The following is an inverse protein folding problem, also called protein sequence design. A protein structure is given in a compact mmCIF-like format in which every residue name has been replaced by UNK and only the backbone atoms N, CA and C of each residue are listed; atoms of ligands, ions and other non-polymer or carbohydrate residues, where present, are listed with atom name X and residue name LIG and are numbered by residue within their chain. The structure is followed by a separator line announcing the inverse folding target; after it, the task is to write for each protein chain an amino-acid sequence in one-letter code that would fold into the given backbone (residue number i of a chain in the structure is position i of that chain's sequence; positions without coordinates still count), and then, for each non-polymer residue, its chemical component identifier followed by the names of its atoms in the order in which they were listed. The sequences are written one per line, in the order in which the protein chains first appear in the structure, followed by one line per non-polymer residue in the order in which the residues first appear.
data_IF_701053642406
#
_entry.id   IF_701053642406
#
_cell.length_a   1.000
_cell.length_b   1.000
_cell.length_c   1.000
_cell.angle_alpha   90.00
_cell.angle_beta   90.00
_cell.angle_gamma   90.00
#
_symmetry.space_group_name_H-M   'P 1'
#
loop_
_entity.id
_entity.type
_entity.pdbx_description
1 polymer ?
#
# COMPACT_ATOMS: atom_id res chain seq x y z
N UNK A 1 13.20 -7.73 -11.68
CA UNK A 1 12.33 -6.56 -12.05
C UNK A 1 13.48 -5.12 -11.76
N UNK A 2 14.43 -5.30 -11.94
CA UNK A 2 15.62 -4.15 -11.62
C UNK A 2 15.79 -3.03 -12.42
N UNK A 3 15.27 -3.37 -14.10
CA UNK A 3 15.49 -2.21 -14.57
C UNK A 3 13.83 -1.35 -14.79
N UNK A 4 14.25 0.03 -15.42
CA UNK A 4 12.96 0.88 -15.53
C UNK A 4 12.41 0.11 -16.50
N UNK A 5 12.56 -0.47 -17.82
CA UNK A 5 12.10 -1.09 -18.98
C UNK A 5 11.15 -2.21 -18.45
N UNK A 6 11.50 -2.97 -17.53
CA UNK A 6 10.76 -3.86 -16.70
C UNK A 6 9.73 -3.24 -15.95
N UNK A 7 10.29 -2.30 -15.88
CA UNK A 7 8.60 -1.70 -14.45
C UNK A 7 7.73 -1.40 -15.09
N UNK A 8 8.28 -0.71 -16.62
CA UNK A 8 7.05 0.54 -18.04
C UNK A 8 6.37 -0.76 -18.25
N UNK A 9 7.25 -2.01 -18.76
CA UNK A 9 6.58 -3.32 -19.21
C UNK A 9 5.41 -4.12 -18.13
N UNK A 10 5.62 -4.08 -16.88
CA UNK A 10 4.66 -4.35 -15.80
C UNK A 10 3.40 -3.66 -15.94
N UNK A 11 3.63 -2.07 -16.13
CA UNK A 11 2.64 -1.01 -15.66
C UNK A 11 2.20 -0.81 -16.74
N UNK A 12 2.19 -0.95 -18.35
CA UNK A 12 1.95 -1.42 -19.87
C UNK A 12 1.06 -2.60 -19.19
N UNK A 13 1.28 -3.15 -19.06
CA UNK A 13 0.52 -4.92 -18.70
C UNK A 13 -0.97 -5.00 -17.86
N UNK A 14 -0.16 -4.15 -16.53
CA UNK A 14 -1.40 -3.80 -15.64
C UNK A 14 -2.40 -2.69 -16.46
N UNK A 15 -1.68 -1.89 -16.70
CA UNK A 15 -3.09 -1.11 -17.70
C UNK A 15 -3.95 -1.39 -18.72
N UNK A 16 -3.10 -2.82 -19.25
CA UNK A 16 -4.14 -3.27 -20.66
C UNK A 16 -4.88 -4.24 -19.96
N UNK A 17 -4.41 -5.09 -19.13
CA UNK A 17 -5.07 -6.05 -17.97
C UNK A 17 -6.57 -5.29 -17.09
N UNK A 18 -6.12 -4.41 -16.64
CA UNK A 18 -7.13 -3.15 -16.13
C UNK A 18 -8.09 -2.77 -17.22
N UNK A 19 -7.97 -2.40 -17.80
CA UNK A 19 -8.51 -1.85 -19.03
C UNK A 19 -8.97 -2.95 -20.03
N UNK A 20 -9.08 -4.32 -19.86
CA UNK A 20 -9.79 -5.37 -20.44
C UNK A 20 -10.05 -6.11 -19.81
N UNK A 21 -10.50 -5.94 -18.22
CA UNK A 21 -11.25 -6.30 -17.58
C UNK A 21 -12.04 -5.41 -16.77
N UNK A 22 -12.05 -3.96 -16.71
CA UNK A 22 -12.88 -3.17 -16.51
C UNK A 22 -14.32 -2.92 -17.79
N UNK A 23 -13.37 -2.65 -19.03
CA UNK A 23 -14.02 -2.70 -20.58
C UNK A 23 -14.56 -3.63 -21.17
N UNK A 24 -14.00 -4.54 -21.27
CA UNK A 24 -13.47 -5.31 -22.18
C UNK A 24 -14.42 -6.81 -21.91
N UNK A 25 -13.85 -7.49 -21.45
CA UNK A 25 -14.37 -9.03 -20.95
C UNK A 25 -15.14 -9.39 -20.18
N UNK A 26 -15.71 -8.79 -19.16
CA UNK A 26 -17.01 -9.74 -18.04
C UNK A 26 -17.65 -8.98 -17.28
N UNK A 27 -17.17 -8.52 -16.32
CA UNK A 27 -17.70 -7.50 -15.43
C UNK A 27 -19.12 -6.83 -15.30
N UNK A 28 -18.58 -5.44 -16.73
CA UNK A 28 -19.53 -4.66 -17.03
C UNK A 28 -20.74 -5.72 -17.77
N UNK A 29 -20.78 -6.67 -17.96
CA UNK A 29 -21.76 -7.43 -19.16
C UNK A 29 -22.25 -8.42 -18.25
N UNK A 30 -21.70 -9.35 -17.60
CA UNK A 30 -21.64 -10.54 -17.49
C UNK A 30 -21.75 -10.67 -15.38
N UNK A 31 -21.29 -9.51 -14.79
CA UNK A 31 -21.19 -9.20 -13.68
C UNK A 31 -19.74 -9.57 -13.15
N UNK A 32 -19.38 -9.72 -11.58
CA UNK A 32 -17.89 -10.31 -11.00
C UNK A 32 -17.79 -11.32 -11.36
N UNK A 33 -16.14 -11.55 -11.89
CA UNK A 33 -15.47 -13.33 -12.03
C UNK A 33 -15.97 -14.01 -10.91
N UNK A 34 -16.52 -15.14 -11.19
CA UNK A 34 -16.63 -16.46 -10.10
C UNK A 34 -15.03 -16.63 -8.98
N UNK A 35 -15.52 -16.63 -8.03
CA UNK A 35 -14.42 -16.90 -6.78
C UNK A 35 -13.39 -15.69 -6.62
N UNK A 36 -13.22 -14.26 -7.31
CA UNK A 36 -12.87 -13.37 -6.87
C UNK A 36 -12.54 -12.79 -6.10
N UNK A 37 -13.63 -13.04 -5.42
CA UNK A 37 -13.89 -12.43 -3.46
C UNK A 37 -13.18 -13.15 -3.31
N UNK A 38 -13.25 -14.11 -2.86
CA UNK A 38 -12.16 -16.09 -2.10
C UNK A 38 -10.86 -15.36 -2.54
N UNK A 39 -10.22 -15.29 -4.23
CA UNK A 39 -8.72 -14.65 -4.07
C UNK A 39 -8.41 -13.70 -3.56
N UNK A 40 -9.07 -12.67 -3.58
CA UNK A 40 -8.55 -11.35 -3.19
C UNK A 40 -8.78 -11.68 -1.70
N UNK A 41 -9.51 -12.19 -0.80
CA UNK A 41 -9.61 -12.53 0.39
C UNK A 41 -8.47 -13.00 1.34
N UNK A 42 -8.37 -14.52 -0.10
CA UNK A 42 -7.21 -15.28 0.12
C UNK A 42 -5.55 -14.33 -0.19
N UNK A 43 -5.50 -13.53 -0.74
CA UNK A 43 -4.23 -12.81 -1.33
C UNK A 43 -3.77 -11.59 -0.02
N UNK A 44 -5.29 -11.06 0.68
CA UNK A 44 -4.96 -10.21 1.78
C UNK A 44 -4.61 -10.47 3.20
N UNK A 45 -5.15 -12.14 3.30
CA UNK A 45 -4.91 -13.24 4.70
C UNK A 45 -3.10 -13.11 4.14
N UNK A 46 -2.76 -13.84 2.79
CA UNK A 46 -1.48 -13.93 3.05
C UNK A 46 -0.57 -12.87 3.65
N UNK A 47 -0.98 -12.10 2.59
CA UNK A 47 -0.05 -10.37 2.57
C UNK A 47 0.17 -9.97 3.81
N UNK A 48 -1.12 -9.57 4.99
CA UNK A 48 -0.96 -9.21 6.10
C UNK A 48 0.36 -10.18 6.70
N UNK A 49 0.13 -11.35 7.01
CA UNK A 49 1.28 -12.01 8.01
C UNK A 49 2.47 -11.43 7.45
N UNK A 50 2.66 -11.45 5.75
CA UNK A 50 4.14 -11.35 5.43
C UNK A 50 4.74 -9.85 5.16
N UNK A 51 3.39 -9.29 5.54
CA UNK A 51 3.85 -7.44 5.46
C UNK A 51 4.67 -7.17 7.43
N UNK A 52 3.85 -7.98 8.11
CA UNK A 52 4.05 -8.15 9.48
C UNK A 52 5.31 -8.46 10.03
N UNK A 53 6.05 -9.55 9.58
CA UNK A 53 6.94 -10.18 9.35
C UNK A 53 8.39 -9.15 8.82
N UNK A 54 7.99 -8.81 7.96
CA UNK A 54 8.97 -8.00 6.89
C UNK A 54 9.06 -6.36 7.57
N UNK A 55 7.93 -5.92 8.42
CA UNK A 55 7.73 -4.87 9.27
C UNK A 55 9.05 -5.34 10.34
N UNK A 56 8.75 -6.16 11.03
CA UNK A 56 9.95 -7.16 12.31
C UNK A 56 11.56 -7.16 11.69
N UNK A 57 11.18 -7.70 10.59
CA UNK A 57 12.85 -7.94 9.96
C UNK A 57 13.23 -6.27 9.44
N UNK A 58 12.67 -4.93 9.05
CA UNK A 58 12.94 -4.13 9.10
C UNK A 58 13.44 -3.11 10.10
N UNK A 59 12.55 -3.28 11.47
CA UNK A 59 13.25 -2.74 12.65
C UNK A 59 14.29 -3.42 13.25
N UNK A 60 14.26 -4.76 12.85
CA UNK A 60 15.57 -5.55 13.22
C UNK A 60 17.20 -4.73 12.52
N UNK A 61 17.10 -4.49 11.42
CA UNK A 61 17.84 -3.81 10.43
C UNK A 61 18.23 -2.81 10.90
N UNK A 62 17.95 -1.55 11.79
CA UNK A 62 18.31 -0.42 12.41
C UNK A 62 19.44 -0.68 12.97
N UNK A 63 20.27 0.20 13.19
CA UNK A 63 21.90 0.44 13.51
C UNK A 63 21.59 0.43 15.23
N UNK A 64 20.57 1.52 15.65
CA UNK A 64 20.89 1.93 16.65
C UNK A 64 19.81 1.10 18.00
N UNK A 65 19.21 -0.52 17.20
CA UNK A 65 18.80 -1.71 18.06
C UNK A 65 19.30 -1.95 18.56
N UNK A 66 19.95 -1.77 20.18
CA UNK A 66 20.56 -2.95 21.22
C UNK A 66 19.45 -3.71 21.84
N UNK A 67 19.67 -5.11 21.86
CA UNK A 67 18.11 -5.95 23.32
C UNK A 67 18.81 -4.84 24.37
N UNK A 68 17.24 -5.06 24.38
CA UNK A 68 17.60 -5.23 26.35
C UNK A 68 18.26 -6.72 26.21
N UNK A 69 18.52 -6.46 27.49
CA UNK A 69 20.09 -7.52 28.22
C UNK A 69 19.23 -8.14 29.05
N UNK A 70 19.00 -9.43 29.04
CA UNK A 70 18.21 -10.35 30.46
C UNK A 70 18.42 -11.85 29.87
N UNK A 71 18.78 -12.54 28.96
CA UNK A 71 18.06 -13.70 28.49
C UNK A 71 18.92 -14.06 27.10
N UNK A 72 19.37 -15.23 26.95
CA UNK A 72 20.13 -15.75 26.52
C UNK A 72 19.24 -15.66 24.93
N UNK A 73 18.41 -15.64 24.39
CA UNK A 73 17.83 -15.57 23.37
C UNK A 73 18.38 -14.19 22.50
N UNK A 74 19.37 -12.93 23.33
CA UNK A 74 19.91 -12.09 22.66
C UNK A 74 21.58 -12.03 21.97
N UNK A 75 21.93 -14.13 21.83
CA UNK A 75 22.87 -13.99 21.02
C UNK A 75 22.40 -14.27 19.39
N UNK A 76 21.27 -14.91 19.54
CA UNK A 76 20.07 -15.43 18.28
C UNK A 76 19.72 -14.12 17.62
N UNK A 77 18.93 -13.75 18.07
CA UNK A 77 19.10 -12.13 17.83
C UNK A 77 19.63 -11.34 17.67
N UNK A 78 21.12 -11.14 17.82
CA UNK A 78 21.70 -10.03 17.56
C UNK A 78 22.68 -10.66 16.36
N UNK A 79 22.38 -11.96 16.01
CA UNK A 79 23.31 -12.65 14.75
C UNK A 79 21.75 -12.46 13.64
N UNK A 80 20.72 -12.13 14.18
CA UNK A 80 19.92 -12.32 13.17
C UNK A 80 19.36 -10.75 13.02
N UNK A 81 19.63 -9.45 13.88
CA UNK A 81 20.18 -8.14 12.94
C UNK A 81 21.07 -7.70 12.57
N UNK A 82 21.79 -8.72 13.05
CA UNK A 82 23.35 -8.77 12.05
C UNK A 82 23.07 -9.19 10.84
N UNK A 83 22.73 -10.20 10.59
CA UNK A 83 22.43 -10.83 9.26
C UNK A 83 21.84 -10.16 8.31
N UNK A 84 20.23 -9.31 9.02
CA UNK A 84 19.61 -8.26 8.49
C UNK A 84 20.31 -7.44 7.69
N UNK A 85 21.32 -6.66 8.79
CA UNK A 85 21.50 -5.29 8.89
C UNK A 85 22.77 -5.58 7.54
N UNK A 86 23.02 -6.82 7.13
CA UNK A 86 24.05 -7.09 6.10
C UNK A 86 23.34 -7.55 4.60
N UNK A 87 22.28 -7.55 4.50
CA UNK A 87 21.82 -8.04 3.80
C UNK A 87 20.80 -7.02 3.51
N UNK A 88 21.19 -5.30 3.52
CA UNK A 88 20.03 -4.31 3.23
C UNK A 88 20.01 -4.29 1.63
N UNK A 89 20.89 -4.97 1.13
CA UNK A 89 20.35 -4.44 -1.03
C UNK A 89 19.37 -5.69 -0.99
N UNK A 90 19.29 -6.86 -0.51
CA UNK A 90 18.34 -7.94 -0.98
C UNK A 90 16.70 -6.95 0.29
N UNK A 91 16.80 -6.65 1.14
CA UNK A 91 15.74 -6.30 1.47
C UNK A 91 14.83 -5.17 0.89
N UNK A 92 15.63 -4.04 0.23
CA UNK A 92 15.49 -3.36 -0.81
C UNK A 92 15.06 -3.64 -1.69
N UNK A 93 15.23 -4.69 -2.56
CA UNK A 93 14.74 -5.84 -3.56
C UNK A 93 13.47 -6.37 -3.14
N UNK A 94 13.23 -6.95 -2.04
CA UNK A 94 12.20 -7.76 -1.66
C UNK A 94 11.08 -6.23 -1.49
N UNK A 95 11.49 -5.72 -1.16
CA UNK A 95 10.22 -4.60 -0.54
C UNK A 95 10.33 -4.03 -2.10
N UNK A 96 10.46 -3.45 -3.16
CA UNK A 96 10.24 -3.10 -4.35
C UNK A 96 9.38 -4.09 -4.75
N UNK A 97 9.53 -5.50 -4.89
CA UNK A 97 9.32 -5.98 -5.48
C UNK A 97 7.75 -6.31 -4.49
N UNK A 98 7.53 -6.16 -3.52
CA UNK A 98 6.51 -6.41 -3.04
C UNK A 98 5.17 -5.23 -3.57
N UNK A 99 5.80 -4.12 -3.72
CA UNK A 99 5.12 -2.78 -4.25
C UNK A 99 4.70 -3.25 -5.97
N UNK A 100 5.84 -4.18 -6.47
CA UNK A 100 5.16 -4.50 -7.78
C UNK A 100 3.93 -5.87 -7.74
N UNK A 101 4.08 -6.53 -6.83
CA UNK A 101 3.01 -7.31 -6.67
C UNK A 101 1.58 -6.86 -6.60
N UNK A 102 1.90 -5.90 -5.13
CA UNK A 102 -0.02 -5.13 -5.01
C UNK A 102 -0.24 -4.49 -6.53
N UNK A 103 -0.01 -4.76 -7.78
CA UNK A 103 -0.64 -4.56 -9.25
C UNK A 103 -1.75 -5.82 -9.35
N UNK A 104 -1.59 -7.12 -8.12
CA UNK A 104 -2.57 -7.91 -8.08
C UNK A 104 -3.82 -7.55 -7.74
N UNK A 105 -3.79 -6.22 -6.60
CA UNK A 105 -4.75 -6.12 -5.93
C UNK A 105 -5.77 -4.97 -6.73
N UNK A 106 -4.75 -4.31 -7.93
CA UNK A 106 -5.85 -3.64 -8.62
C UNK A 106 -6.94 -4.65 -9.60
N UNK A 107 -5.85 -5.57 -10.24
CA UNK A 107 -6.78 -6.69 -10.77
C UNK A 107 -7.83 -7.24 -10.17
N UNK A 108 -7.90 -7.93 -9.28
CA UNK A 108 -8.45 -8.61 -7.87
C UNK A 108 -9.67 -7.63 -7.45
N UNK A 109 -9.24 -6.25 -7.39
CA UNK A 109 -10.96 -5.44 -6.82
C UNK A 109 -11.52 -4.91 -8.34
N UNK A 110 -10.79 -5.12 -9.47
CA UNK A 110 -12.09 -4.72 -10.93
C UNK A 110 -12.17 -6.20 -11.22
N UNK A 111 -12.10 -7.49 -10.91
CA UNK A 111 -12.50 -8.65 -10.79
C UNK A 111 -13.55 -9.36 -10.12
N UNK A 112 -13.78 -8.31 -9.34
CA UNK A 112 -15.01 -8.42 -8.34
C UNK A 112 -15.66 -7.80 -8.45
N UNK A 113 -15.74 -6.79 -9.65
CA UNK A 113 -16.90 -5.64 -9.65
C UNK A 113 -16.69 -4.32 -8.86
N UNK A 114 -15.53 -4.33 -8.55
CA UNK A 114 -15.08 -3.33 -7.92
C UNK A 114 -15.06 -1.93 -8.13
N UNK A 115 -14.97 -0.95 -7.71
CA UNK A 115 -14.55 0.39 -8.42
C UNK A 115 -12.92 0.30 -7.88
N UNK A 116 -11.82 1.63 -8.94
CA UNK A 116 -11.17 1.97 -8.61
C UNK A 116 -11.10 2.89 -8.21
N UNK A 117 -10.68 3.31 -6.54
CA UNK A 117 -10.61 4.77 -6.00
C UNK A 117 -9.61 5.60 -6.60
N UNK A 118 -9.40 7.04 -6.84
CA UNK A 118 -8.55 8.25 -7.57
C UNK A 118 -7.22 7.42 -6.44
N UNK A 119 -7.03 7.30 -5.11
CA UNK A 119 -5.92 7.35 -4.12
C UNK A 119 -5.71 6.00 -4.73
N UNK A 120 -6.33 4.90 -4.83
CA UNK A 120 -5.97 3.50 -4.77
C UNK A 120 -5.13 3.25 -5.97
N UNK A 121 -5.54 3.71 -7.52
CA UNK A 121 -4.93 3.55 -8.37
C UNK A 121 -3.78 4.31 -8.56
N UNK A 122 -3.90 5.36 -8.53
CA UNK A 122 -2.86 6.66 -8.32
C UNK A 122 -1.62 6.35 -7.56
N UNK A 123 -1.98 5.38 -6.34
CA UNK A 123 -0.66 4.59 -5.20
C UNK A 123 0.00 3.83 -5.88
N UNK A 124 -0.92 2.55 -6.49
CA UNK A 124 -0.31 1.97 -7.02
C UNK A 124 0.37 1.55 -8.38
N UNK A 125 0.29 2.46 -8.97
CA UNK A 125 0.50 2.46 -10.09
C UNK A 125 2.02 3.30 -10.17
N UNK A 126 2.16 4.44 -8.95
CA UNK A 126 3.22 5.28 -8.93
C UNK A 126 4.12 4.65 -7.75
N UNK A 127 3.69 3.85 -7.14
CA UNK A 127 4.84 3.31 -6.02
C UNK A 127 5.68 2.54 -6.23
N UNK A 128 5.46 1.73 -7.69
CA UNK A 128 6.89 0.68 -7.77
C UNK A 128 7.81 2.04 -8.47
N UNK A 129 7.07 2.84 -8.95
CA UNK A 129 8.35 4.02 -9.54
C UNK A 129 8.98 4.77 -8.54
N UNK A 130 8.08 5.14 -7.44
CA UNK A 130 9.00 5.57 -5.78
C UNK A 130 9.65 4.69 -5.88
N UNK A 131 9.65 3.19 -5.47
CA UNK A 131 10.43 2.65 -4.50
C UNK A 131 11.46 2.13 -5.61
N UNK A 132 11.54 2.52 -6.54
CA UNK A 132 12.58 1.72 -7.80
C UNK A 132 13.80 2.52 -7.44
N UNK A 133 13.27 4.46 -7.86
CA UNK A 133 14.10 5.58 -7.81
C UNK A 133 14.44 5.98 -5.88
N UNK A 134 13.76 5.49 -5.14
CA UNK A 134 14.26 5.86 -3.32
C UNK A 134 14.28 4.50 -2.32
N UNK A 135 14.32 3.57 -3.29
CA UNK A 135 14.96 2.40 -2.53
C UNK A 135 15.97 1.93 -2.85
N UNK A 136 15.68 1.49 -4.51
CA UNK A 136 16.79 0.91 -5.03
C UNK A 136 17.86 1.91 -5.61
N UNK A 137 17.79 2.75 -6.28
CA UNK A 137 18.66 3.58 -6.65
C UNK A 137 19.37 4.53 -5.44
N UNK A 138 18.79 5.21 -4.67
CA UNK A 138 18.89 6.36 -3.76
C UNK A 138 18.14 5.90 -2.56
N UNK A 139 18.78 4.88 -1.85
CA UNK A 139 17.98 3.99 -0.28
C UNK A 139 18.19 5.44 0.86
N UNK A 140 18.94 6.34 1.22
CA UNK A 140 18.86 7.30 2.27
C UNK A 140 17.97 6.94 3.07
N UNK A 141 17.68 6.32 4.41
CA UNK A 141 16.30 7.39 5.09
C UNK A 141 15.30 5.85 4.99
N UNK A 142 15.39 4.93 3.52
CA UNK A 142 14.53 3.96 2.82
C UNK A 142 13.52 3.70 4.25
N UNK A 143 15.09 3.34 5.20
CA UNK A 143 14.13 1.87 5.77
C UNK A 143 12.68 2.19 7.03
N UNK A 144 12.87 3.49 7.46
CA UNK A 144 11.72 4.83 8.11
C UNK A 144 10.76 4.42 7.52
N UNK A 145 10.43 4.87 6.02
CA UNK A 145 9.15 4.84 5.14
C UNK A 145 8.93 3.03 5.25
N UNK A 146 9.63 2.69 4.49
CA UNK A 146 8.80 0.87 4.43
C UNK A 146 8.78 0.21 5.36
N UNK A 147 9.08 0.87 6.70
CA UNK A 147 9.04 0.06 8.34
C UNK A 147 7.56 0.62 8.07
N UNK A 148 7.20 1.65 8.14
CA UNK A 148 6.11 2.40 8.24
C UNK A 148 4.78 1.85 7.52
N UNK A 149 5.28 1.77 5.99
CA UNK A 149 4.62 1.48 5.01
C UNK A 149 3.94 -0.52 5.25
N UNK A 150 4.95 -0.70 5.71
CA UNK A 150 4.74 -2.44 5.99
C UNK A 150 3.67 -2.44 7.28
N UNK A 151 3.77 -1.73 8.16
CA UNK A 151 2.95 -1.67 9.56
C UNK A 151 1.77 -1.53 8.63
N UNK A 152 1.88 -0.22 8.42
CA UNK A 152 0.32 0.02 7.68
C UNK A 152 -0.38 -1.13 6.62
N UNK A 153 0.46 -1.66 5.87
CA UNK A 153 -0.61 -3.05 4.79
C UNK A 153 -0.40 -4.08 5.74
N UNK A 154 0.11 -4.35 6.59
CA UNK A 154 0.03 -5.33 7.42
C UNK A 154 -1.51 -5.37 8.18
N UNK A 155 -1.94 -4.20 9.22
CA UNK A 155 -3.48 -3.63 9.50
C UNK A 155 -4.27 -3.50 8.02
N UNK A 156 -3.71 -2.67 7.29
CA UNK A 156 -4.86 -2.72 6.12
C UNK A 156 -5.16 -4.30 5.38
N UNK A 157 -4.20 -4.75 5.07
CA UNK A 157 -4.74 -6.45 4.60
C UNK A 157 -5.21 -7.25 5.56
N UNK A 158 -4.71 -6.97 6.73
CA UNK A 158 -5.76 -7.92 8.01
C UNK A 158 -7.32 -7.58 7.62
N UNK A 159 -7.87 -6.26 8.00
CA UNK A 159 -8.88 -5.65 7.81
C UNK A 159 -9.42 -6.41 6.31
N UNK A 160 -9.07 -5.85 4.96
CA UNK A 160 -9.33 -6.41 3.63
C UNK A 160 -9.14 -7.87 3.91
N UNK A 161 -9.04 -8.76 4.47
CA UNK A 161 -8.76 -10.68 4.62
C UNK A 161 -9.66 -10.92 5.88
N UNK A 162 -10.95 -9.90 6.85
CA UNK A 162 -11.83 -9.90 7.12
C UNK A 162 -12.20 -9.75 8.44
N UNK A 163 -10.68 -9.17 9.00
CA UNK A 163 -10.57 -9.09 10.21
C UNK A 163 -11.00 -7.63 10.64
N UNK A 164 -12.49 -6.90 11.26
CA UNK A 164 -12.93 -6.04 11.08
C UNK A 164 -11.79 -5.18 12.18
N UNK A 165 -11.46 -5.65 13.03
CA UNK A 165 -11.38 -4.70 14.52
C UNK A 165 -9.70 -3.70 14.34
N UNK A 166 -9.08 -3.86 12.96
CA UNK A 166 -8.65 -3.10 12.10
C UNK A 166 -8.78 -2.04 11.27
N UNK A 167 -10.03 -1.66 11.51
CA UNK A 167 -10.90 -0.95 10.60
C UNK A 167 -10.42 0.82 11.14
N UNK A 168 -10.71 1.15 12.61
CA UNK A 168 -10.46 2.33 13.37
C UNK A 168 -8.61 2.83 12.88
N UNK A 169 -7.75 1.91 13.20
CA UNK A 169 -6.61 2.15 13.29
C UNK A 169 -6.08 2.62 11.81
N UNK A 170 -6.97 2.03 10.35
CA UNK A 170 -6.31 2.53 9.05
C UNK A 170 -5.95 3.54 9.15
N UNK A 171 -6.62 4.82 9.16
CA UNK A 171 -6.67 6.21 8.63
C UNK A 171 -5.66 6.71 9.47
N UNK A 172 -5.40 6.22 11.06
CA UNK A 172 -4.02 6.87 11.51
C UNK A 172 -3.01 6.13 11.23
N UNK A 173 -2.83 4.95 10.50
CA UNK A 173 -1.08 4.21 10.57
C UNK A 173 -1.36 4.75 9.19
N UNK A 174 -1.99 4.95 8.12
CA UNK A 174 -2.39 5.97 7.20
C UNK A 174 -1.80 7.16 6.82
N UNK A 175 -2.17 8.13 7.62
CA UNK A 175 -1.51 10.01 8.35
C UNK A 175 0.15 9.54 8.72
N UNK A 176 0.27 8.56 9.32
CA UNK A 176 1.87 8.31 10.42
C UNK A 176 2.52 8.45 9.29
N UNK A 177 2.31 6.94 8.32
CA UNK A 177 3.42 6.84 7.30
C UNK A 177 3.64 7.79 6.31
N UNK A 178 2.50 8.57 5.99
CA UNK A 178 2.50 9.34 4.95
C UNK A 178 3.81 10.69 5.48
N UNK A 179 3.20 11.12 6.61
CA UNK A 179 3.47 12.43 7.42
C UNK A 179 5.16 12.45 7.60
N UNK A 180 5.27 11.02 8.41
CA UNK A 180 6.72 10.74 8.44
C UNK A 180 7.52 10.85 7.72
N UNK A 181 7.63 9.97 6.19
CA UNK A 181 7.83 9.74 4.51
C UNK A 181 8.14 11.23 4.45
N UNK A 182 7.04 12.32 4.15
CA UNK A 182 7.35 13.77 3.56
C UNK A 182 8.43 14.31 4.82
N UNK A 183 8.11 13.79 6.25
CA UNK A 183 9.25 14.62 7.24
C UNK A 183 10.69 14.39 7.14
N UNK A 184 10.75 13.03 7.14
CA UNK A 184 11.89 12.24 6.76
C UNK A 184 12.55 12.63 5.32
N UNK A 185 11.98 12.97 3.94
CA UNK A 185 12.33 12.90 2.81
C UNK A 185 12.97 14.97 3.18
N UNK A 186 11.92 15.67 3.46
CA UNK A 186 12.26 17.07 4.03
C UNK A 186 13.55 17.51 4.50
N UNK A 187 13.89 16.53 5.89
CA UNK A 187 15.09 16.78 6.82
C UNK A 187 16.43 16.38 5.46
N UNK A 188 16.09 15.25 4.44
CA UNK A 188 17.14 14.53 4.24
C UNK A 188 17.84 15.58 3.11
N UNK A 189 16.67 16.24 2.33
CA UNK A 189 16.78 16.97 1.42
C UNK A 189 17.22 18.27 2.11
N UNK A 190 16.53 18.93 2.96
CA UNK A 190 17.65 20.09 3.97
C UNK A 190 18.91 19.76 4.47
N UNK A 191 19.11 19.06 4.68
CA UNK A 191 20.61 18.75 4.94
C UNK A 191 21.41 18.73 4.48
N UNK A 192 21.20 17.48 3.08
CA UNK A 192 22.11 17.67 1.99
C UNK A 192 22.10 18.82 1.24
N UNK A 193 21.27 19.63 0.87
CA UNK A 193 21.61 20.96 0.24
C UNK A 193 22.21 21.95 1.36
N UNK A 194 22.28 21.82 2.57
CA UNK A 194 23.03 22.52 3.20
C UNK A 194 24.59 22.05 3.50
N UNK A 195 24.85 20.99 3.01
CA UNK A 195 26.26 20.66 2.79
C UNK A 195 26.77 20.97 2.12
N UNK A 196 27.48 22.16 1.90
CA UNK A 196 28.86 22.88 1.08
C UNK A 196 30.27 21.61 1.08
N UNK A 197 30.02 20.42 1.14
CA UNK A 197 31.05 19.80 1.01
C UNK A 197 31.53 19.80 -1.13
N UNK A 198 33.09 20.53 -1.46
CA UNK A 198 33.19 21.07 -2.14
C UNK A 198 33.09 20.03 -3.65
N UNK A 199 33.36 18.65 -2.93
CA UNK A 199 34.05 17.65 -4.11
C UNK A 199 32.78 16.61 -4.66
N UNK A 200 31.82 16.41 -4.29
CA UNK A 200 30.54 15.62 -4.54
C UNK A 200 29.21 16.22 -5.34
N UNK A 201 28.32 15.99 -6.26
CA UNK A 201 27.39 17.12 -6.91
C UNK A 201 25.99 16.27 -6.11
N UNK A 202 25.51 17.09 -5.02
CA UNK A 202 24.53 16.68 -4.07
C UNK A 202 22.70 16.11 -5.17
N UNK A 203 22.96 14.69 -5.19
CA UNK A 203 21.93 14.10 -5.89
C UNK A 203 20.96 14.65 -4.99
N UNK A 204 20.50 15.88 -5.04
CA UNK A 204 18.86 16.14 -4.45
C UNK A 204 17.24 15.66 -4.80
N UNK A 205 17.55 15.51 -6.20
CA UNK A 205 16.12 15.34 -7.32
C UNK A 205 15.20 13.81 -7.09
N UNK A 206 15.96 12.76 -6.10
CA UNK A 206 15.07 11.79 -5.86
C UNK A 206 14.35 11.56 -4.43
N UNK A 207 14.88 12.68 -3.54
CA UNK A 207 14.36 13.76 -2.92
C UNK A 207 13.13 14.19 -2.76
N UNK A 208 12.93 15.01 -3.84
CA UNK A 208 12.22 16.22 -4.16
C UNK A 208 10.96 15.17 -4.79
N UNK A 209 11.28 13.94 -5.67
CA UNK A 209 10.19 13.42 -6.42
C UNK A 209 9.49 12.47 -5.33
N UNK A 210 10.14 11.88 -4.34
CA UNK A 210 9.41 11.32 -3.43
C UNK A 210 8.40 12.36 -2.69
N UNK A 211 9.11 13.36 -2.20
CA UNK A 211 8.05 14.35 -1.29
C UNK A 211 6.60 14.41 -2.47
N UNK A 212 7.31 14.97 -3.70
CA UNK A 212 5.85 14.98 -4.47
C UNK A 212 4.97 14.16 -4.72
N UNK A 213 5.36 12.96 -4.57
CA UNK A 213 4.76 11.11 -4.86
C UNK A 213 4.05 11.13 -3.79
N UNK A 214 4.42 11.59 -2.95
CA UNK A 214 4.26 11.30 -1.06
C UNK A 214 3.26 12.55 -0.95
N UNK A 215 3.29 13.82 -1.10
CA UNK A 215 2.20 14.59 -0.72
C UNK A 215 0.91 14.66 -1.86
N UNK A 216 1.40 13.78 -2.86
CA UNK A 216 -0.19 13.91 -3.81
C UNK A 216 -0.48 12.58 -2.91
N UNK A 217 0.07 11.33 -2.33
CA UNK A 217 -0.77 10.13 -1.98
C UNK A 217 -1.48 10.72 -0.97
N UNK A 218 -0.52 11.60 0.17
CA UNK A 218 -1.19 12.56 1.36
C UNK A 218 -2.55 13.39 0.77
N UNK A 219 -2.81 13.91 -0.14
CA UNK A 219 -3.63 15.04 -0.42
C UNK A 219 -5.06 13.94 -1.10
N UNK A 220 -4.86 12.80 -1.39
CA UNK A 220 -5.81 12.06 -2.45
C UNK A 220 -6.13 11.15 -0.94
N UNK A 221 -5.23 10.44 0.37
CA UNK A 221 -6.32 9.83 1.33
C UNK A 221 -7.11 10.90 1.77
N UNK A 222 -6.42 12.02 2.51
CA UNK A 222 -7.09 12.94 2.99
C UNK A 222 -8.56 13.04 2.27
N UNK A 223 -8.92 13.30 0.87
CA UNK A 223 -9.90 13.23 0.00
C UNK A 223 -10.86 12.20 0.61
N UNK A 224 -10.20 11.32 0.39
CA UNK A 224 -10.66 9.86 0.39
C UNK A 224 -11.49 9.64 1.43
N UNK A 225 -10.70 10.09 2.44
CA UNK A 225 -11.03 9.95 3.93
C UNK A 225 -12.51 11.38 4.04
N UNK A 226 -12.19 12.12 3.26
CA UNK A 226 -13.03 13.17 4.29
C UNK A 226 -14.89 13.06 3.39
N UNK A 227 -14.82 12.31 2.05
CA UNK A 227 -15.64 11.60 1.21
C UNK A 227 -16.66 11.02 2.26
N UNK A 228 -15.51 9.99 2.60
CA UNK A 228 -16.31 8.79 3.30
C UNK A 228 -16.73 9.34 4.56
N UNK A 229 -16.13 10.03 5.35
CA UNK A 229 -17.03 11.08 6.79
C UNK A 229 -18.22 11.78 6.34
N UNK A 230 -18.08 12.54 5.05
CA UNK A 230 -19.15 12.90 4.62
C UNK A 230 -20.55 12.21 3.96
N UNK A 231 -20.32 11.02 3.58
CA UNK A 231 -21.35 9.57 3.33
C UNK A 231 -21.71 9.26 4.84
N UNK A 232 -20.98 9.04 5.38
CA UNK A 232 -21.33 8.36 6.76
C UNK A 232 -22.78 9.65 7.59
N UNK A 233 -22.12 10.96 7.32
CA UNK A 233 -22.99 12.24 7.61
C UNK A 233 -24.31 12.11 7.14
N UNK A 234 -24.15 11.81 5.90
CA UNK A 234 -25.50 11.77 4.68
C UNK A 234 -26.32 10.65 4.85
N UNK A 235 -25.69 9.22 5.70
CA UNK A 235 -26.42 8.51 5.54
C UNK A 235 -26.63 7.45 4.14
N UNK A 236 -25.95 8.10 3.54
CA UNK A 236 -25.93 7.41 1.92
C UNK A 236 -24.97 6.04 2.11
N UNK A 237 -25.33 5.02 1.50
CA UNK A 237 -24.70 3.88 1.55
C UNK A 237 -24.16 3.51 -0.14
N UNK A 238 -23.17 4.60 -0.39
CA UNK A 238 -22.22 4.00 -1.47
C UNK A 238 -21.17 3.20 -1.15
N UNK A 239 -21.07 1.57 -1.79
CA UNK A 239 -20.35 1.14 -1.73
C UNK A 239 -18.69 1.54 -2.20
N UNK A 240 -17.97 1.45 -1.01
CA UNK A 240 -16.53 2.39 -1.00
C UNK A 240 -15.50 1.06 -1.65
N UNK A 241 -14.64 1.60 -1.72
CA UNK A 241 -13.26 0.58 -2.19
C UNK A 241 -13.31 -0.48 -1.48
N UNK A 242 -13.27 0.19 -0.02
CA UNK A 242 -12.96 -0.20 1.38
C UNK A 242 -14.28 -1.71 1.57
N UNK A 243 -15.60 -1.10 1.03
CA UNK A 243 -16.79 -2.51 1.02
C UNK A 243 -16.54 -3.51 0.07
N UNK A 244 -15.97 -3.10 -1.18
CA UNK A 244 -15.65 -3.55 -2.62
C UNK A 244 -14.09 -4.96 -2.36
N UNK A 245 -13.68 -4.57 -0.93
CA UNK A 245 -12.52 -5.68 -0.99
C UNK A 245 -13.11 -6.49 0.48
N UNK A 246 -14.48 -5.86 1.10
CA UNK A 246 -14.74 -6.80 2.42
C UNK A 246 -15.65 -8.02 1.92
N UNK A 247 -15.98 -8.38 0.57
CA UNK A 247 -16.86 -9.60 -0.23
C UNK A 247 -17.98 -9.87 0.70
N UNK A 248 -18.44 -8.91 1.54
CA UNK A 248 -19.18 -9.42 2.80
C UNK A 248 -20.83 -9.65 1.78
N UNK A 249 -21.19 -10.33 1.41
CA UNK A 249 -22.69 -10.65 1.54
C UNK A 249 -23.42 -10.20 2.54
N UNK A 250 -24.18 -9.17 2.90
CA UNK A 250 -24.49 -9.49 3.86
C UNK A 250 -26.02 -7.62 3.80
N UNK A 251 -26.00 -7.85 2.37
CA UNK A 251 -27.79 -6.96 1.77
C UNK A 251 -28.82 -8.23 2.04
N UNK A 252 -29.50 -7.98 2.83
CA UNK A 252 -30.63 -8.72 3.33
C UNK A 252 -31.37 -7.95 1.84
N UNK A 253 -32.10 -8.42 0.94
CA UNK A 253 -32.63 -7.86 -0.18
C UNK A 253 -33.86 -7.17 0.28
N UNK A 254 -33.72 -5.87 0.92
CA UNK A 254 -34.86 -5.41 1.04
C UNK A 254 -35.35 -4.10 -0.08
N UNK A 255 -34.12 -3.95 -1.58
CA UNK A 255 -34.58 -2.77 -2.01
C UNK A 255 -35.07 -3.76 -3.31
N UNK A 256 -35.20 -4.83 -3.53
CA UNK A 256 -35.97 -5.38 -4.83
C UNK A 256 -37.38 -5.29 -4.44
N UNK A 257 -38.16 -6.05 -3.53
CA UNK A 257 -39.27 -5.30 -3.32
C UNK A 257 -39.85 -4.08 -2.87
N UNK A 258 -39.38 -3.38 -2.65
CA UNK A 258 -39.43 -2.14 -2.28
C UNK A 258 -40.05 -1.20 -4.16
N UNK A 259 -39.23 -2.06 -4.66
CA UNK A 259 -39.45 -0.95 -6.31
C UNK A 259 -40.61 -1.56 -6.56
N UNK A 260 -40.72 -2.91 -6.60
CA UNK A 260 -41.91 -3.89 -7.08
C UNK A 260 -43.00 -3.54 -6.18
N UNK A 261 -43.40 -2.84 -5.14
CA UNK A 261 -44.75 -2.70 -4.67
C UNK A 261 -45.11 -1.38 -5.07
N UNK A 262 -43.86 -0.38 -5.84
CA UNK A 262 -44.06 1.07 -6.06
C UNK A 262 -44.50 1.13 -7.20
N UNK A 263 -44.58 -0.03 -8.05
CA UNK A 263 -44.72 -0.71 -9.54
C UNK A 263 -46.42 -1.13 -9.20
N UNK A 264 -46.50 -1.40 -8.30
CA UNK A 264 -48.15 -1.71 -8.43
C UNK A 264 -49.02 -1.10 -7.53
N UNK A 265 -49.11 0.24 -7.67
CA UNK A 265 -49.92 1.50 -7.06
C UNK A 265 -49.96 2.35 -8.11
#
# INVERSE_FOLDING_TARGET
MDSIVSLISSSITLIILSASLHHHVHVRKNGPLPHASTFLKANNFLYAPASLLFFFVLVCSFESFVPLSGFGVERFLLRFCTYVRTHDEQLRYIFHLSKIYEYIDVLLVLATGGRIGWHFGFHHLTTPYLTYIRVLRHHTGWKLLASLNTLHHAFMYAYFGGIPHFRPILPFTGILQLVVGLAGEGVIASTKGNSRSADEPVVIWPHVVSMALLGMYFVLFALELAESAAMRKSGETKGTVLDGANGGGDEKGDGVDELREKLRN
#
